data_IF_604693764836
#
_entry.id   IF_604693764836
#
_cell.length_a   1.000
_cell.length_b   1.000
_cell.length_c   1.000
_cell.angle_alpha   90.00
_cell.angle_beta   90.00
_cell.angle_gamma   90.00
#
_symmetry.space_group_name_H-M   'P 1'
#
loop_
_entity.id
_entity.type
_entity.pdbx_description
1 polymer ?
#
# COMPACT_ATOMS: atom_id res chain seq x y z
N UNK A 1 18.78 23.67 12.77
CA UNK A 1 18.30 22.32 12.26
C UNK A 1 17.78 22.94 10.98
N UNK A 2 18.41 21.52 9.90
CA UNK A 2 18.45 22.32 8.52
C UNK A 2 17.44 20.71 8.47
N UNK A 3 15.98 21.26 7.91
CA UNK A 3 14.98 19.69 7.34
C UNK A 3 15.42 19.76 5.88
N UNK A 4 16.34 18.31 5.76
CA UNK A 4 17.14 18.00 3.72
C UNK A 4 15.50 17.82 3.18
N UNK A 5 14.51 18.26 2.79
CA UNK A 5 13.27 18.22 1.78
C UNK A 5 13.45 17.43 0.78
N UNK A 6 15.17 17.03 0.07
CA UNK A 6 14.78 15.43 -0.67
C UNK A 6 14.82 14.18 0.21
N UNK A 7 15.14 13.89 1.23
CA UNK A 7 15.35 12.52 1.81
C UNK A 7 13.59 12.63 2.18
N UNK A 8 13.15 13.48 2.28
CA UNK A 8 11.40 12.92 2.02
C UNK A 8 10.57 12.98 0.85
N UNK A 9 12.09 12.80 -0.22
CA UNK A 9 11.37 12.15 -1.19
C UNK A 9 10.55 11.05 -1.23
N UNK A 10 8.97 10.89 -1.53
CA UNK A 10 7.75 10.01 -1.10
C UNK A 10 8.63 8.72 -1.15
N UNK A 11 8.76 7.84 -0.53
CA UNK A 11 8.83 6.50 -0.09
C UNK A 11 7.89 5.98 -0.47
N UNK A 12 8.20 4.98 -1.80
CA UNK A 12 6.73 3.65 -2.23
C UNK A 12 7.27 2.51 -2.01
N UNK A 13 5.87 2.05 -2.02
CA UNK A 13 5.93 0.42 -1.87
C UNK A 13 5.63 -0.11 -3.34
N UNK A 14 6.45 -0.52 -4.12
CA UNK A 14 6.84 -1.14 -5.09
C UNK A 14 6.09 -2.77 -5.71
N UNK A 15 4.75 -2.24 -6.24
CA UNK A 15 4.56 -4.14 -6.44
C UNK A 15 4.75 -4.19 -8.19
N UNK A 16 4.87 -5.55 -8.30
CA UNK A 16 4.72 -5.72 -9.83
C UNK A 16 3.33 -6.56 -9.86
N UNK A 17 2.93 -6.05 -10.46
CA UNK A 17 1.12 -6.02 -10.45
C UNK A 17 1.11 -7.55 -11.58
N UNK A 18 -0.19 -8.44 -11.80
CA UNK A 18 0.01 -9.77 -12.31
C UNK A 18 0.44 -9.83 -14.07
N UNK A 19 -0.01 -8.70 -14.64
CA UNK A 19 0.08 -8.48 -15.74
C UNK A 19 1.79 -7.94 -16.24
N UNK A 20 2.15 -7.99 -15.24
CA UNK A 20 3.76 -7.38 -15.29
C UNK A 20 4.17 -6.46 -15.03
N UNK A 21 3.31 -5.28 -14.84
CA UNK A 21 3.33 -4.25 -14.72
C UNK A 21 3.96 -3.84 -13.24
N UNK A 22 4.77 -2.66 -13.26
CA UNK A 22 5.10 -2.03 -12.13
C UNK A 22 4.28 -0.86 -11.73
N UNK A 23 4.05 -0.95 -10.53
CA UNK A 23 3.19 -0.11 -9.91
C UNK A 23 3.71 0.78 -8.46
N UNK A 24 3.67 2.09 -8.33
CA UNK A 24 4.63 2.73 -6.79
C UNK A 24 3.36 3.16 -6.43
N UNK A 25 3.49 2.57 -5.10
CA UNK A 25 2.39 3.13 -4.18
C UNK A 25 3.22 3.93 -3.41
N UNK A 26 2.57 5.46 -2.74
CA UNK A 26 3.32 6.36 -1.88
C UNK A 26 2.80 5.75 -0.43
N UNK A 27 4.18 5.71 0.29
CA UNK A 27 3.52 4.95 1.84
C UNK A 27 2.28 5.52 2.33
N UNK A 28 1.87 3.78 2.64
CA UNK A 28 0.40 4.99 3.80
C UNK A 28 0.11 5.39 4.70
N UNK A 29 -0.65 6.17 4.90
CA UNK A 29 -1.46 6.55 6.53
C UNK A 29 -1.03 5.56 7.42
N UNK A 30 -0.88 6.15 8.55
CA UNK A 30 -1.03 5.56 9.87
C UNK A 30 -2.40 5.59 9.95
N UNK A 31 -3.26 6.51 9.83
CA UNK A 31 -4.52 5.68 9.36
C UNK A 31 -5.45 4.83 8.81
N UNK A 32 -4.53 4.61 7.18
CA UNK A 32 -5.14 3.55 6.99
C UNK A 32 -4.64 2.38 7.57
N UNK A 33 -3.15 2.36 7.47
CA UNK A 33 -2.52 1.02 8.95
C UNK A 33 -3.70 0.82 9.60
N UNK A 34 -4.13 1.83 10.70
CA UNK A 34 -4.98 1.20 11.70
C UNK A 34 -6.46 0.51 11.18
N UNK A 35 -6.75 1.16 9.68
CA UNK A 35 -8.08 0.79 9.04
C UNK A 35 -8.00 -0.75 8.80
N UNK A 36 -6.48 -1.35 8.40
CA UNK A 36 -5.85 -2.68 7.78
C UNK A 36 -6.29 -3.65 9.61
N UNK A 37 -6.18 -2.97 10.38
CA UNK A 37 -5.92 -3.68 11.81
C UNK A 37 -7.30 -3.72 12.15
N UNK A 38 -8.06 -2.61 12.12
CA UNK A 38 -9.62 -2.74 13.00
C UNK A 38 -10.01 -3.22 11.84
N UNK A 39 -10.30 -4.08 10.37
CA UNK A 39 -11.03 -4.26 9.42
C UNK A 39 -11.62 -5.83 9.85
N UNK A 40 -12.76 -5.81 9.75
CA UNK A 40 -12.97 -7.45 9.40
C UNK A 40 -12.25 -8.09 8.35
N UNK A 41 -12.07 -9.20 8.70
CA UNK A 41 -11.63 -10.43 7.46
C UNK A 41 -12.30 -10.94 6.67
N UNK A 42 -13.00 -10.20 5.70
CA UNK A 42 -13.95 -10.76 4.93
C UNK A 42 -13.21 -9.90 3.29
N UNK A 43 -13.53 -11.02 2.39
CA UNK A 43 -13.17 -10.64 1.26
C UNK A 43 -13.48 -9.33 0.58
N UNK A 44 -14.51 -9.17 0.64
CA UNK A 44 -15.04 -7.23 0.13
C UNK A 44 -14.59 -6.50 0.59
N UNK A 45 -14.45 -6.35 1.93
CA UNK A 45 -13.47 -5.62 3.19
C UNK A 45 -11.84 -5.24 2.59
N UNK A 46 -11.12 -6.40 2.21
CA UNK A 46 -9.92 -6.76 1.76
C UNK A 46 -9.82 -5.79 0.48
N UNK A 47 -10.55 -6.23 -0.34
CA UNK A 47 -10.95 -5.79 -1.85
C UNK A 47 -10.78 -4.30 -1.85
N UNK A 48 -11.57 -3.76 -1.13
CA UNK A 48 -11.66 -2.13 -0.05
C UNK A 48 -10.70 -1.69 -0.47
N UNK A 49 -10.07 -2.33 0.83
CA UNK A 49 -8.67 -1.79 1.36
C UNK A 49 -7.49 -1.55 0.51
N UNK A 50 -7.30 -2.96 -0.18
CA UNK A 50 -6.35 -3.29 -1.70
C UNK A 50 -6.42 -1.56 -2.59
N UNK A 51 -7.84 -1.56 -2.92
CA UNK A 51 -8.33 -0.85 -3.79
C UNK A 51 -7.94 0.60 -3.90
N UNK A 52 -8.12 1.09 -2.23
CA UNK A 52 -8.17 2.45 -1.65
C UNK A 52 -6.75 2.67 -1.48
N UNK A 53 -5.44 1.47 -1.67
CA UNK A 53 -4.17 1.70 -1.54
C UNK A 53 -3.41 1.97 -2.29
N UNK A 54 -4.25 0.80 -3.78
CA UNK A 54 -3.06 1.21 -4.63
C UNK A 54 -3.72 1.81 -5.76
N UNK A 55 -5.05 2.41 -5.69
CA UNK A 55 -5.20 3.61 -6.46
C UNK A 55 -4.87 4.86 -6.56
N UNK A 56 -3.64 4.86 -5.38
CA UNK A 56 -2.74 6.40 -4.91
C UNK A 56 -1.51 6.32 -5.56
N UNK A 57 -1.52 5.15 -6.66
CA UNK A 57 -0.27 5.07 -7.57
C UNK A 57 0.39 6.10 -8.51
N UNK A 58 1.26 6.46 -8.43
CA UNK A 58 1.71 7.30 -8.83
C UNK A 58 1.75 7.64 -10.56
N UNK A 59 1.36 6.35 -11.08
CA UNK A 59 1.38 5.76 -12.63
C UNK A 59 0.01 6.46 -12.78
N UNK A 60 -1.33 6.90 -12.34
CA UNK A 60 -2.67 7.25 -12.47
C UNK A 60 -2.93 6.18 -12.94
N UNK A 61 -2.45 5.05 -12.74
CA UNK A 61 -3.33 3.34 -13.08
C UNK A 61 -4.86 3.73 -12.11
N UNK A 62 -5.89 2.90 -12.89
CA UNK A 62 -7.35 3.20 -12.36
C UNK A 62 -7.41 1.42 -11.87
N UNK A 63 -7.29 1.31 -10.90
CA UNK A 63 -8.14 -0.49 -10.68
C UNK A 63 -9.32 0.01 -10.40
N UNK A 64 -9.89 -1.32 -10.70
CA UNK A 64 -11.47 -1.80 -10.22
C UNK A 64 -11.10 -3.02 -9.44
N UNK A 65 -12.81 -3.41 -9.20
CA UNK A 65 -13.27 -4.21 -8.08
C UNK A 65 -12.84 -5.68 -8.64
N UNK A 66 -12.99 -5.83 -10.01
CA UNK A 66 -12.64 -6.72 -11.11
C UNK A 66 -11.00 -7.04 -11.26
N UNK A 67 -10.17 -6.37 -11.07
CA UNK A 67 -9.18 -6.98 -10.90
C UNK A 67 -8.14 -6.98 -9.82
N UNK A 68 -9.11 -6.59 -8.78
CA UNK A 68 -8.72 -6.92 -7.09
C UNK A 68 -9.42 -8.51 -6.97
N UNK A 69 -10.64 -9.15 -7.67
CA UNK A 69 -11.10 -10.18 -7.12
C UNK A 69 -10.09 -11.09 -8.32
N UNK A 70 -9.38 -11.08 -8.71
CA UNK A 70 -8.14 -11.96 -9.67
C UNK A 70 -6.91 -12.28 -8.59
N UNK A 71 -6.92 -11.91 -7.03
CA UNK A 71 -6.04 -11.59 -6.65
C UNK A 71 -6.39 -12.81 -5.83
N UNK A 72 -5.65 -13.91 -5.80
CA UNK A 72 -5.59 -15.48 -4.78
C UNK A 72 -5.58 -14.26 -3.43
N UNK A 73 -5.47 -15.17 -2.22
CA UNK A 73 -5.76 -14.91 -0.81
C UNK A 73 -4.50 -14.85 -0.01
N UNK A 74 -3.46 -14.99 -1.06
CA UNK A 74 -1.74 -14.87 -0.60
C UNK A 74 -1.34 -14.12 -1.64
N UNK A 75 -1.87 -13.23 -2.13
CA UNK A 75 -1.23 -12.11 -3.30
C UNK A 75 -2.41 -10.88 -2.30
N UNK A 76 -3.23 -10.75 -1.81
CA UNK A 76 -3.92 -9.88 -1.66
C UNK A 76 -3.86 -9.34 0.33
N UNK A 77 -3.46 -10.59 0.72
CA UNK A 77 -2.39 -10.66 2.21
C UNK A 77 -1.15 -10.02 2.16
N UNK A 78 -0.14 -10.16 1.02
CA UNK A 78 0.77 -9.70 0.92
C UNK A 78 0.86 -8.08 0.61
N UNK A 79 0.01 -7.58 -0.07
CA UNK A 79 -0.27 -6.12 -0.93
C UNK A 79 -0.87 -5.87 0.73
N UNK A 80 -1.59 -6.35 1.59
CA UNK A 80 -2.03 -5.90 2.81
C UNK A 80 -1.31 -5.39 3.98
N UNK A 81 -0.40 -6.61 3.81
CA UNK A 81 0.69 -7.21 4.76
C UNK A 81 2.45 -5.84 4.42
N UNK A 82 2.40 -5.60 3.27
CA UNK A 82 3.71 -4.62 2.85
C UNK A 82 3.27 -2.95 3.54
N UNK A 83 1.87 -3.08 3.25
CA UNK A 83 0.97 -2.19 3.73
C UNK A 83 1.50 -1.25 5.19
N UNK A 84 1.60 -2.34 6.12
CA UNK A 84 1.33 -2.54 7.63
C UNK A 84 2.88 -2.68 7.94
N UNK A 85 3.76 -3.37 7.00
CA UNK A 85 5.35 -3.28 7.49
C UNK A 85 5.64 -1.83 6.84
N UNK A 86 5.46 -1.03 6.45
CA UNK A 86 6.31 -0.06 5.79
C UNK A 86 6.05 0.82 6.79
N UNK A 87 4.69 1.08 7.90
CA UNK A 87 4.76 1.88 9.05
C UNK A 87 6.08 1.08 10.02
N UNK A 88 6.42 0.29 10.29
CA UNK A 88 7.09 -0.22 10.90
C UNK A 88 8.56 0.25 10.80
N UNK A 89 9.08 0.21 9.69
CA UNK A 89 9.95 0.92 8.84
C UNK A 89 10.26 2.02 9.07
N UNK A 90 9.34 3.31 8.80
CA UNK A 90 9.25 4.51 9.47
C UNK A 90 9.22 4.99 10.36
N UNK A 91 8.21 4.53 11.39
CA UNK A 91 8.74 4.14 12.73
C UNK A 91 9.96 3.73 13.55
N UNK A 92 10.66 2.96 13.19
CA UNK A 92 11.95 2.51 13.44
C UNK A 92 13.28 2.99 13.34
N UNK A 93 12.97 3.83 11.86
CA UNK A 93 13.76 4.77 11.24
C UNK A 93 13.31 6.16 11.14
N UNK A 94 12.97 7.04 11.97
CA UNK A 94 12.10 8.34 11.61
C UNK A 94 13.37 9.49 11.46
N UNK A 95 14.28 9.19 10.89
CA UNK A 95 15.51 10.58 10.77
C UNK A 95 16.34 9.67 9.19
N UNK A 96 16.03 9.25 8.20
CA UNK A 96 16.92 8.74 7.15
C UNK A 96 16.07 9.61 6.22
#
# INVERSE_FOLDING_TARGET
MIINLQELSDQTIDFRWIDGAEIHVPMPSTRFVNKIKRSENTFERIYELILELINTNKEGRVFTTDDVEQLNSVQSTAILSAAVGAIKEVDEHPNL
#
